data_IF_848882737579
#
_entry.id   IF_848882737579
#
_cell.length_a   1.000
_cell.length_b   1.000
_cell.length_c   1.000
_cell.angle_alpha   90.00
_cell.angle_beta   90.00
_cell.angle_gamma   90.00
#
_symmetry.space_group_name_H-M   'P 1'
#
loop_
_entity.id
_entity.type
_entity.pdbx_description
1 polymer ?
#
# COMPACT_ATOMS: atom_id res chain seq x y z
N UNK A 1 27.52 21.24 68.47
CA UNK A 1 27.15 23.57 68.20
C UNK A 1 25.52 23.32 66.75
N UNK A 2 24.64 23.97 67.56
CA UNK A 2 24.29 23.92 66.03
C UNK A 2 23.60 25.32 66.03
N UNK A 3 23.26 25.62 64.45
CA UNK A 3 23.00 26.94 64.03
C UNK A 3 21.92 26.49 63.52
N UNK A 4 20.74 27.20 63.96
CA UNK A 4 19.34 27.44 63.55
C UNK A 4 19.07 28.82 63.29
N UNK A 5 18.17 29.50 61.91
CA UNK A 5 17.45 30.24 62.23
C UNK A 5 17.04 30.91 60.84
N UNK A 6 15.44 30.27 60.34
CA UNK A 6 14.33 30.76 60.65
C UNK A 6 13.92 32.37 60.20
N UNK A 7 13.18 32.10 59.47
CA UNK A 7 11.92 33.57 58.57
C UNK A 7 11.91 33.12 57.44
N UNK A 8 10.79 33.13 56.54
CA UNK A 8 9.79 33.21 56.39
C UNK A 8 9.03 34.67 56.17
N UNK A 9 8.06 34.70 54.72
CA UNK A 9 7.08 35.03 55.14
C UNK A 9 6.51 34.94 53.46
N UNK A 10 5.19 34.13 53.63
CA UNK A 10 3.90 34.24 52.32
C UNK A 10 3.62 35.83 52.45
N UNK A 11 3.03 36.26 51.05
CA UNK A 11 1.61 36.62 50.79
C UNK A 11 1.11 37.11 49.63
N UNK A 12 0.02 36.61 49.53
CA UNK A 12 -0.72 36.73 48.15
C UNK A 12 -1.02 38.12 47.86
N UNK A 13 -1.50 38.30 47.13
CA UNK A 13 -2.99 39.11 46.33
C UNK A 13 -3.42 39.39 45.36
N UNK A 14 -4.49 38.73 44.67
CA UNK A 14 -4.80 39.16 43.32
C UNK A 14 -4.98 40.62 43.19
N UNK A 15 -5.46 41.42 42.10
CA UNK A 15 -6.42 42.23 41.24
C UNK A 15 -6.20 43.00 39.91
N UNK A 16 -7.55 42.11 39.29
CA UNK A 16 -8.60 42.84 38.24
C UNK A 16 -8.26 43.82 37.39
N UNK A 17 -8.43 43.49 36.28
CA UNK A 17 -9.27 43.56 34.78
C UNK A 17 -9.41 45.08 34.96
N UNK A 18 -9.13 45.51 33.02
CA UNK A 18 -10.22 46.73 32.78
C UNK A 18 -10.04 46.37 31.24
N UNK A 19 -11.40 46.27 31.18
CA UNK A 19 -12.23 46.28 29.95
C UNK A 19 -12.43 47.68 28.41
N UNK A 20 -12.52 46.95 27.66
CA UNK A 20 -13.03 47.62 26.53
C UNK A 20 -12.71 48.88 26.09
N UNK A 21 -12.53 49.40 24.77
CA UNK A 21 -13.73 48.78 24.07
C UNK A 21 -13.08 49.27 22.41
N UNK A 22 -13.56 48.54 21.27
CA UNK A 22 -14.21 48.70 19.81
C UNK A 22 -12.91 49.35 18.95
N UNK A 23 -13.56 49.14 17.27
CA UNK A 23 -14.85 48.40 16.62
C UNK A 23 -14.14 48.35 15.43
N UNK A 24 -14.91 47.29 14.72
CA UNK A 24 -15.15 46.92 13.48
C UNK A 24 -14.27 46.44 12.35
N UNK A 25 -14.27 44.94 11.85
CA UNK A 25 -14.99 44.98 10.67
C UNK A 25 -15.57 43.44 10.59
N UNK A 26 -16.27 43.23 10.48
CA UNK A 26 -17.44 41.59 10.17
C UNK A 26 -17.41 41.40 9.01
N UNK A 27 -17.29 40.26 8.54
CA UNK A 27 -17.72 38.78 7.85
C UNK A 27 -16.80 37.95 7.43
N UNK A 28 -17.46 36.92 7.78
CA UNK A 28 -16.94 35.48 7.17
C UNK A 28 -15.97 34.62 6.36
N UNK A 29 -16.03 33.82 7.11
CA UNK A 29 -15.55 32.75 6.75
C UNK A 29 -14.44 31.94 8.43
N UNK A 30 -15.89 31.55 8.73
CA UNK A 30 -15.34 30.05 10.27
C UNK A 30 -16.49 29.23 10.32
N UNK A 31 -17.42 28.96 9.90
CA UNK A 31 -18.10 27.48 10.56
C UNK A 31 -17.91 26.29 9.83
N UNK A 32 -16.28 26.17 8.60
CA UNK A 32 -16.11 25.04 8.16
C UNK A 32 -15.24 23.85 8.82
N UNK A 33 -14.98 24.74 9.78
CA UNK A 33 -13.79 23.62 10.48
C UNK A 33 -13.97 22.87 11.89
N UNK A 34 -15.14 22.66 12.33
CA UNK A 34 -15.58 22.40 13.72
C UNK A 34 -16.52 20.78 13.83
N UNK A 35 -16.78 20.33 12.63
CA UNK A 35 -17.90 18.90 12.43
C UNK A 35 -16.76 17.90 11.90
N UNK A 36 -15.56 18.05 11.69
CA UNK A 36 -15.12 17.16 11.12
C UNK A 36 -13.80 15.82 12.38
N UNK A 37 -14.21 16.34 13.30
CA UNK A 37 -13.46 16.13 14.78
C UNK A 37 -14.41 14.46 15.92
N UNK A 38 -15.11 14.76 15.63
CA UNK A 38 -16.30 13.86 16.70
C UNK A 38 -16.78 12.25 15.90
N UNK A 39 -16.23 11.90 14.87
CA UNK A 39 -16.69 10.97 14.13
C UNK A 39 -15.74 9.42 13.77
N UNK A 40 -13.90 10.03 14.76
CA UNK A 40 -13.29 8.76 14.39
C UNK A 40 -12.72 8.40 16.18
N UNK A 41 -14.05 8.37 16.99
CA UNK A 41 -13.36 8.09 18.66
C UNK A 41 -14.19 6.80 19.64
N UNK A 42 -15.07 6.52 18.44
CA UNK A 42 -15.85 5.41 19.03
C UNK A 42 -15.86 3.70 18.16
N UNK A 43 -14.93 3.16 18.75
CA UNK A 43 -15.48 1.74 17.92
C UNK A 43 -14.30 0.97 17.28
N UNK A 44 -13.46 0.32 18.03
CA UNK A 44 -12.56 -1.03 17.91
C UNK A 44 -12.06 -1.48 18.69
N UNK A 45 -13.25 -2.03 19.40
CA UNK A 45 -12.62 -3.12 20.48
C UNK A 45 -12.70 -4.61 19.48
N UNK A 46 -11.14 -4.86 20.50
CA UNK A 46 -11.07 -6.31 19.84
C UNK A 46 -12.28 -7.33 19.72
N UNK A 47 -12.49 -8.34 18.50
CA UNK A 47 -13.45 -9.36 18.83
C UNK A 47 -12.74 -10.29 18.56
N UNK A 48 -12.45 -10.75 20.06
CA UNK A 48 -11.85 -12.06 20.18
C UNK A 48 -12.65 -13.25 19.19
N UNK A 49 -12.11 -14.13 18.39
CA UNK A 49 -12.34 -14.92 17.84
C UNK A 49 -13.16 -16.05 18.68
N UNK A 50 -14.42 -16.12 19.16
CA UNK A 50 -14.62 -17.80 19.53
C UNK A 50 -15.09 -18.30 18.64
N UNK A 51 -14.86 -19.86 18.61
CA UNK A 51 -15.24 -20.75 16.90
C UNK A 51 -16.88 -20.89 16.83
N UNK A 52 -16.90 -20.81 15.80
CA UNK A 52 -18.68 -20.90 15.44
C UNK A 52 -18.93 -22.63 15.54
N UNK A 53 -19.97 -22.78 16.10
CA UNK A 53 -20.61 -23.89 16.67
C UNK A 53 -20.54 -24.65 14.98
N UNK A 54 -20.44 -25.90 15.17
CA UNK A 54 -20.24 -27.04 14.33
C UNK A 54 -21.76 -27.24 13.45
N UNK A 55 -23.02 -27.10 13.88
CA UNK A 55 -23.63 -27.68 13.40
C UNK A 55 -24.10 -26.61 12.17
N UNK A 56 -24.00 -25.55 12.19
CA UNK A 56 -23.82 -24.40 10.62
C UNK A 56 -23.50 -25.05 9.62
N UNK A 57 -22.42 -25.92 9.30
CA UNK A 57 -21.46 -26.14 8.23
C UNK A 57 -21.99 -27.19 7.62
N UNK A 58 -23.43 -27.90 8.33
CA UNK A 58 -23.77 -29.18 7.72
C UNK A 58 -25.00 -29.03 7.25
N UNK A 59 -25.72 -27.62 7.33
CA UNK A 59 -27.11 -27.58 6.69
C UNK A 59 -26.32 -26.74 5.24
N UNK A 60 -25.08 -26.15 4.79
CA UNK A 60 -24.88 -25.84 3.66
C UNK A 60 -24.34 -26.74 2.73
N UNK A 61 -24.06 -28.16 3.02
CA UNK A 61 -23.37 -29.27 2.47
C UNK A 61 -24.56 -29.60 1.57
N UNK A 62 -25.64 -29.65 1.93
CA UNK A 62 -27.07 -30.45 1.90
C UNK A 62 -27.87 -29.87 0.06
N UNK A 63 -27.30 -28.25 0.32
CA UNK A 63 -28.08 -27.53 -1.37
C UNK A 63 -26.92 -27.75 -2.45
N UNK A 64 -25.77 -28.31 -2.52
CA UNK A 64 -24.78 -28.58 -3.48
C UNK A 64 -25.26 -30.32 -3.97
N UNK A 65 -26.33 -30.42 -4.57
CA UNK A 65 -25.96 -32.12 -5.02
C UNK A 65 -24.58 -32.45 -5.93
N UNK A 66 -24.59 -33.29 -5.19
CA UNK A 66 -22.79 -33.66 -5.86
C UNK A 66 -23.54 -35.28 -5.74
N UNK A 67 -23.60 -35.69 -6.93
CA UNK A 67 -23.49 -36.99 -7.55
C UNK A 67 -22.14 -37.77 -6.82
N UNK A 68 -22.15 -38.81 -6.12
CA UNK A 68 -21.01 -39.36 -5.16
C UNK A 68 -20.89 -41.19 -6.21
N UNK A 69 -21.23 -41.24 -7.37
CA UNK A 69 -20.89 -42.54 -8.07
C UNK A 69 -19.52 -42.22 -8.54
N UNK A 70 -19.19 -43.71 -7.50
CA UNK A 70 -17.83 -44.09 -7.60
C UNK A 70 -17.25 -44.55 -9.07
N UNK A 71 -15.90 -43.58 -9.92
CA UNK A 71 -15.84 -44.17 -11.38
C UNK A 71 -15.15 -45.28 -10.96
N UNK A 72 -15.36 -46.29 -11.11
CA UNK A 72 -14.05 -47.59 -11.54
C UNK A 72 -14.04 -47.91 -13.26
N UNK A 73 -12.88 -47.70 -13.46
CA UNK A 73 -12.29 -48.24 -14.64
C UNK A 73 -13.13 -48.35 -16.17
N UNK A 74 -13.66 -47.22 -16.76
CA UNK A 74 -13.45 -47.43 -18.15
C UNK A 74 -12.71 -46.19 -19.06
N UNK A 75 -12.38 -47.16 -20.15
CA UNK A 75 -11.26 -46.73 -21.15
C UNK A 75 -10.93 -45.36 -21.48
N UNK A 76 -9.65 -45.60 -22.18
CA UNK A 76 -8.69 -45.34 -22.98
C UNK A 76 -9.46 -44.66 -24.59
N UNK A 77 -8.56 -43.56 -25.15
CA UNK A 77 -9.16 -42.80 -26.09
C UNK A 77 -9.69 -42.08 -27.00
N UNK A 78 -9.10 -40.87 -27.56
CA UNK A 78 -9.97 -40.29 -28.44
C UNK A 78 -11.06 -39.03 -28.06
N UNK A 79 -10.63 -38.26 -28.27
CA UNK A 79 -11.09 -37.10 -29.13
C UNK A 79 -10.14 -35.86 -28.70
N UNK A 80 -9.09 -36.06 -29.71
CA UNK A 80 -8.12 -34.64 -30.61
C UNK A 80 -8.94 -34.03 -31.47
N UNK A 81 -9.88 -33.22 -31.37
CA UNK A 81 -10.22 -32.45 -32.49
C UNK A 81 -11.10 -31.38 -32.10
N UNK A 82 -11.81 -30.47 -31.85
CA UNK A 82 -11.98 -29.31 -32.18
C UNK A 82 -10.93 -27.98 -32.03
N UNK A 83 -10.38 -27.16 -33.10
CA UNK A 83 -9.78 -25.93 -32.85
C UNK A 83 -11.31 -24.85 -32.47
N UNK A 84 -11.93 -24.34 -31.35
CA UNK A 84 -12.40 -23.38 -31.51
C UNK A 84 -11.96 -22.38 -31.72
N UNK A 85 -12.09 -21.94 -32.69
CA UNK A 85 -11.57 -19.92 -33.35
C UNK A 85 -12.18 -19.14 -31.92
N UNK A 86 -10.98 -18.98 -31.66
CA UNK A 86 -11.19 -18.29 -30.30
C UNK A 86 -11.17 -16.91 -31.19
N UNK A 87 -11.59 -15.79 -31.12
CA UNK A 87 -11.39 -14.48 -31.35
C UNK A 87 -10.37 -13.61 -31.55
N UNK A 88 -10.00 -12.75 -32.24
CA UNK A 88 -8.81 -12.16 -32.94
C UNK A 88 -8.82 -10.88 -31.71
N UNK A 89 -9.18 -10.84 -31.00
CA UNK A 89 -8.85 -9.99 -29.93
C UNK A 89 -8.28 -10.41 -28.13
N UNK A 90 -7.43 -11.33 -28.12
CA UNK A 90 -6.87 -11.71 -27.48
C UNK A 90 -5.68 -10.57 -27.19
N UNK A 91 -5.94 -9.81 -26.40
CA UNK A 91 -4.34 -8.84 -25.55
C UNK A 91 -3.63 -10.35 -24.92
N UNK A 92 -2.34 -10.42 -25.94
CA UNK A 92 -1.38 -11.29 -25.25
C UNK A 92 -1.35 -11.07 -23.79
N UNK A 93 -1.74 -11.81 -22.68
CA UNK A 93 -1.50 -12.51 -21.54
C UNK A 93 -0.37 -12.30 -21.04
N UNK A 94 0.61 -11.08 -21.13
CA UNK A 94 1.78 -11.47 -20.56
C UNK A 94 2.41 -12.30 -19.69
N UNK A 95 2.75 -13.48 -19.98
CA UNK A 95 3.31 -14.17 -18.56
C UNK A 95 4.46 -13.32 -18.42
N UNK A 96 4.43 -12.93 -17.05
CA UNK A 96 5.86 -12.47 -16.72
C UNK A 96 6.46 -13.93 -15.97
N UNK A 97 7.56 -13.61 -16.04
CA UNK A 97 8.63 -14.94 -15.51
C UNK A 97 8.87 -14.50 -14.15
N UNK A 98 8.94 -13.85 -13.01
CA UNK A 98 8.83 -12.70 -12.36
C UNK A 98 7.96 -11.81 -11.75
N UNK A 99 7.01 -12.24 -10.90
CA UNK A 99 6.57 -10.88 -10.47
C UNK A 99 7.51 -10.95 -8.66
N UNK A 100 8.00 -9.46 -8.60
CA UNK A 100 8.31 -8.89 -7.19
C UNK A 100 7.39 -7.56 -6.52
N UNK A 101 7.30 -7.87 -5.39
CA UNK A 101 6.55 -7.00 -4.59
C UNK A 101 7.29 -6.34 -3.50
N UNK A 102 7.90 -5.00 -3.76
CA UNK A 102 8.57 -4.53 -2.72
C UNK A 102 7.80 -3.18 -2.57
N UNK A 103 8.08 -2.85 -0.84
CA UNK A 103 7.28 -2.20 -0.13
C UNK A 103 8.54 -0.77 0.43
N UNK A 104 8.02 -0.12 0.10
CA UNK A 104 9.27 1.20 0.48
C UNK A 104 8.63 2.07 1.49
N UNK A 105 9.43 2.72 2.49
CA UNK A 105 9.47 3.42 3.67
C UNK A 105 10.53 4.03 3.49
N UNK A 106 10.02 5.23 3.92
CA UNK A 106 11.04 6.80 3.42
C UNK A 106 10.55 7.73 4.60
N UNK A 107 10.27 7.58 5.88
CA UNK A 107 9.97 8.00 6.57
C UNK A 107 10.74 9.74 6.80
N UNK A 108 11.74 10.08 6.65
CA UNK A 108 12.64 11.34 6.76
C UNK A 108 12.24 12.15 5.68
N UNK A 109 11.35 12.42 4.54
CA UNK A 109 10.80 12.95 4.08
C UNK A 109 9.67 13.71 4.36
N UNK A 110 9.42 13.55 5.31
CA UNK A 110 7.73 13.36 6.29
C UNK A 110 8.45 14.18 7.60
N UNK A 111 8.21 15.57 7.35
CA UNK A 111 7.83 15.89 8.97
C UNK A 111 6.29 15.60 9.56
N UNK A 112 6.50 14.28 9.65
CA UNK A 112 5.00 13.43 10.38
C UNK A 112 5.65 13.95 11.90
N UNK A 113 4.32 13.81 12.45
CA UNK A 113 4.56 13.55 13.93
C UNK A 113 4.38 11.93 13.96
N UNK A 114 5.06 11.65 14.81
CA UNK A 114 5.08 9.71 15.64
C UNK A 114 3.27 9.03 15.11
N UNK A 115 2.69 9.78 15.45
CA UNK A 115 1.07 8.87 15.26
C UNK A 115 0.91 8.66 13.82
N UNK A 116 1.34 9.97 12.75
CA UNK A 116 1.55 9.80 11.07
C UNK A 116 1.97 8.65 10.38
N UNK A 117 3.37 8.45 11.40
CA UNK A 117 4.13 7.47 11.17
C UNK A 117 3.58 5.95 10.81
N UNK A 118 3.51 5.88 12.17
CA UNK A 118 2.95 4.81 13.02
C UNK A 118 1.34 3.94 11.67
N UNK A 119 0.61 5.20 11.18
CA UNK A 119 -0.45 5.29 10.85
C UNK A 119 0.26 4.65 9.58
N UNK A 120 0.99 5.41 8.31
CA UNK A 120 1.95 4.89 7.33
C UNK A 120 2.64 3.47 7.48
N UNK A 121 2.88 2.98 8.16
CA UNK A 121 3.90 1.93 8.52
C UNK A 121 2.81 1.01 8.27
N UNK A 122 1.87 0.88 8.80
CA UNK A 122 0.20 -0.03 8.92
C UNK A 122 -0.08 -0.15 7.56
N UNK A 123 -0.51 0.48 7.14
CA UNK A 123 -1.26 0.88 6.26
C UNK A 123 -0.60 0.49 4.70
N UNK A 124 1.37 0.65 4.30
CA UNK A 124 2.18 -0.10 4.07
C UNK A 124 1.96 -1.45 4.19
N UNK A 125 2.12 -1.71 5.45
CA UNK A 125 2.05 -2.83 5.93
C UNK A 125 0.96 -4.37 5.48
N UNK A 126 -0.13 -3.14 5.53
CA UNK A 126 -1.61 -4.41 5.05
C UNK A 126 -1.72 -4.53 3.60
N UNK A 127 -1.04 -3.75 2.57
CA UNK A 127 -0.83 -3.57 1.64
C UNK A 127 -0.17 -4.70 1.05
N UNK A 128 1.31 -4.32 1.71
CA UNK A 128 2.40 -5.50 1.93
C UNK A 128 1.82 -6.87 2.04
N UNK A 129 0.61 -7.18 1.88
CA UNK A 129 0.37 -8.79 2.23
C UNK A 129 -0.20 -9.21 0.74
N UNK A 130 0.12 -8.16 0.10
CA UNK A 130 0.02 -8.52 -1.61
C UNK A 130 1.21 -9.36 -1.97
N UNK A 131 2.43 -9.27 -1.28
CA UNK A 131 3.53 -10.45 -1.52
C UNK A 131 3.34 -11.59 -0.94
N UNK A 132 1.89 -12.04 -0.16
CA UNK A 132 1.31 -13.67 -0.16
C UNK A 132 1.26 -14.55 -1.03
N UNK A 133 0.83 -13.32 -2.21
CA UNK A 133 0.68 -14.35 -3.46
C UNK A 133 1.91 -14.81 -3.91
N UNK A 134 3.10 -14.14 -4.52
CA UNK A 134 4.24 -13.92 -4.81
C UNK A 134 5.35 -14.41 -4.11
N UNK A 135 5.27 -14.09 -3.35
CA UNK A 135 6.44 -14.52 -2.11
C UNK A 135 6.21 -14.55 -0.61
N UNK A 136 5.44 -16.11 -0.75
CA UNK A 136 4.91 -16.39 0.83
C UNK A 136 5.81 -16.50 2.09
N UNK A 137 7.25 -16.82 1.28
CA UNK A 137 8.58 -16.91 2.56
C UNK A 137 8.99 -15.70 3.04
N UNK A 138 8.89 -14.66 1.99
CA UNK A 138 10.17 -13.54 1.87
C UNK A 138 9.51 -12.73 1.73
N UNK A 139 9.77 -10.74 2.62
CA UNK A 139 9.15 -9.63 2.24
C UNK A 139 9.75 -9.12 1.98
N UNK A 140 10.48 -8.20 0.71
CA UNK A 140 11.12 -6.94 0.43
C UNK A 140 10.54 -5.76 0.74
N UNK A 141 11.45 -5.57 1.45
CA UNK A 141 11.33 -3.64 1.94
C UNK A 141 12.58 -2.82 1.65
N UNK A 142 12.58 -1.45 1.18
CA UNK A 142 13.64 -1.02 0.98
C UNK A 142 13.27 0.55 2.40
N UNK A 143 14.14 0.51 3.38
CA UNK A 143 14.05 1.95 4.44
C UNK A 143 15.32 1.98 4.76
N UNK A 144 15.65 2.98 5.16
CA UNK A 144 17.14 3.34 5.95
C UNK A 144 16.81 3.93 7.59
N UNK A 145 15.49 3.43 7.56
CA UNK A 145 15.17 4.53 8.70
C UNK A 145 15.02 2.90 10.02
N UNK A 146 15.76 2.67 10.86
CA UNK A 146 16.14 1.42 11.61
C UNK A 146 14.95 1.82 12.69
N UNK A 147 14.35 2.86 12.46
CA UNK A 147 12.91 2.65 13.53
C UNK A 147 11.70 2.23 12.88
N UNK A 148 11.74 2.64 11.30
CA UNK A 148 10.74 2.19 10.87
C UNK A 148 11.02 0.65 10.79
N UNK A 149 12.08 0.10 10.69
CA UNK A 149 12.44 -1.24 10.50
C UNK A 149 12.30 -2.18 11.78
N UNK A 150 12.39 -1.66 12.81
CA UNK A 150 11.69 -1.80 14.01
C UNK A 150 10.38 -2.25 14.13
N UNK A 151 9.82 -1.17 13.63
CA UNK A 151 8.16 -0.85 13.81
C UNK A 151 7.66 -2.12 12.80
N UNK A 152 8.52 -2.35 11.86
CA UNK A 152 7.19 -3.70 10.67
C UNK A 152 8.02 -4.83 11.64
N UNK A 153 9.31 -5.02 12.07
CA UNK A 153 9.38 -5.77 12.73
C UNK A 153 8.60 -6.81 14.20
N UNK A 154 8.21 -5.50 14.62
CA UNK A 154 7.10 -5.74 15.51
C UNK A 154 5.81 -6.07 15.18
N UNK A 155 5.67 -5.35 14.54
CA UNK A 155 4.15 -5.41 13.68
C UNK A 155 3.94 -6.83 12.66
N UNK A 156 5.32 -7.54 12.23
CA UNK A 156 4.99 -8.51 11.20
C UNK A 156 5.03 -9.65 12.75
N UNK A 157 6.03 -9.80 13.92
CA UNK A 157 5.47 -10.59 15.16
C UNK A 157 4.10 -10.33 15.44
N UNK A 158 3.48 -9.57 16.11
CA UNK A 158 1.88 -8.74 16.49
C UNK A 158 1.31 -10.14 15.72
N UNK A 159 1.54 -10.08 13.85
CA UNK A 159 0.29 -10.49 13.11
C UNK A 159 0.70 -12.18 12.80
N UNK A 160 1.93 -12.72 13.67
CA UNK A 160 2.36 -14.12 13.17
C UNK A 160 2.69 -13.95 11.64
N UNK A 161 3.21 -12.75 10.87
CA UNK A 161 3.89 -12.77 9.99
C UNK A 161 5.28 -13.50 10.46
N UNK A 162 5.18 -14.81 9.52
CA UNK A 162 6.69 -15.34 9.76
C UNK A 162 7.52 -15.49 8.36
N UNK A 163 7.03 -14.47 7.46
CA UNK A 163 7.87 -13.99 6.04
C UNK A 163 8.80 -13.33 6.89
N UNK A 164 10.53 -13.84 5.96
CA UNK A 164 11.93 -13.07 6.33
C UNK A 164 12.18 -11.76 5.82
N UNK A 165 11.71 -10.74 6.44
CA UNK A 165 11.99 -9.77 5.99
C UNK A 165 13.23 -9.23 5.55
N UNK A 166 13.53 -8.94 4.54
CA UNK A 166 15.05 -8.40 3.30
C UNK A 166 15.03 -7.01 3.30
N UNK A 167 15.69 -6.42 3.93
CA UNK A 167 15.78 -5.17 3.77
C UNK A 167 16.68 -4.89 2.54
N UNK A 168 16.64 -4.23 1.26
CA UNK A 168 16.54 -3.99 -0.36
C UNK A 168 18.15 -2.87 0.39
N UNK A 169 17.62 -2.15 0.99
CA UNK A 169 18.78 -0.87 1.71
C UNK A 169 19.88 -1.29 2.13
N UNK A 170 20.17 -2.77 2.56
CA UNK A 170 21.19 -3.12 3.55
C UNK A 170 21.90 -4.02 2.35
N UNK A 171 21.46 -4.43 1.05
CA UNK A 171 22.19 -5.76 0.42
C UNK A 171 22.76 -4.58 -0.54
N UNK A 172 23.89 -5.69 -0.59
CA UNK A 172 24.89 -5.37 -1.92
C UNK A 172 24.09 -5.91 -2.99
N UNK A 173 24.01 -4.92 -4.09
CA UNK A 173 23.23 -5.20 -5.61
C UNK A 173 23.58 -6.33 -5.81
N UNK A 174 24.84 -7.27 -5.63
CA UNK A 174 24.97 -8.54 -6.11
C UNK A 174 24.28 -9.52 -4.76
N UNK A 175 23.85 -9.53 -4.09
CA UNK A 175 23.18 -9.95 -3.12
C UNK A 175 21.71 -9.49 -3.22
N UNK A 176 21.29 -8.98 -3.89
CA UNK A 176 20.13 -8.68 -4.56
C UNK A 176 19.21 -10.05 -4.32
N UNK A 177 18.07 -11.16 -4.55
CA UNK A 177 17.69 -12.33 -4.50
C UNK A 177 16.78 -12.50 -6.10
N UNK A 178 16.59 -11.69 -6.82
CA UNK A 178 16.46 -11.11 -7.85
C UNK A 178 17.49 -10.36 -9.26
N UNK A 179 17.01 -10.76 -10.45
CA UNK A 179 17.53 -9.81 -11.22
C UNK A 179 16.45 -9.41 -11.83
N UNK A 180 15.89 -7.96 -12.47
CA UNK A 180 14.85 -7.69 -13.45
C UNK A 180 15.74 -7.94 -14.53
N UNK A 181 13.96 -8.42 -15.24
CA UNK A 181 13.94 -8.48 -16.95
C UNK A 181 13.00 -8.22 -17.54
N UNK A 182 13.23 -8.04 -18.87
CA UNK A 182 12.11 -7.40 -19.72
C UNK A 182 11.14 -8.13 -19.63
N UNK A 183 10.73 -9.35 -18.57
CA UNK A 183 9.54 -10.50 -18.46
C UNK A 183 9.54 -9.81 -17.11
N UNK A 184 9.87 -9.49 -16.07
CA UNK A 184 9.62 -9.09 -14.86
C UNK A 184 8.46 -7.65 -14.52
N UNK A 185 7.28 -8.39 -13.52
CA UNK A 185 6.19 -7.07 -12.94
C UNK A 185 6.86 -7.35 -11.43
N UNK A 186 6.86 -5.42 -10.97
CA UNK A 186 7.26 -4.81 -10.19
C UNK A 186 5.90 -4.21 -9.45
N UNK A 187 5.57 -4.97 -8.39
CA UNK A 187 4.61 -4.20 -7.60
C UNK A 187 5.70 -3.23 -6.80
N UNK A 188 4.96 -1.46 -6.43
CA UNK A 188 5.57 -0.66 -5.62
C UNK A 188 4.19 -0.77 -4.59
N UNK A 189 4.81 -0.97 -2.91
CA UNK A 189 3.55 -0.60 -2.26
C UNK A 189 4.39 0.67 -1.50
N UNK A 190 3.83 1.38 -1.45
CA UNK A 190 4.59 3.24 -0.58
C UNK A 190 2.83 4.00 -0.12
N UNK A 191 3.85 4.90 0.94
CA UNK A 191 2.85 6.12 0.79
C UNK A 191 2.76 7.15 -0.16
N UNK A 192 1.78 7.35 -1.16
CA UNK A 192 1.84 8.24 -1.88
C UNK A 192 0.76 9.92 -1.03
N UNK A 193 1.40 10.78 -1.52
CA UNK A 193 0.73 12.23 -1.68
C UNK A 193 0.96 12.92 -3.23
N UNK A 194 -0.85 12.47 -3.47
CA UNK A 194 -0.86 12.88 -4.94
C UNK A 194 -0.59 14.33 -5.03
N UNK A 195 -1.06 15.56 -3.64
CA UNK A 195 -0.85 16.31 -4.01
C UNK A 195 0.38 17.12 -4.45
N UNK A 196 1.59 16.50 -3.32
CA UNK A 196 2.82 16.61 -3.26
C UNK A 196 3.65 16.55 -5.07
N UNK A 197 3.31 15.13 -5.00
CA UNK A 197 3.71 14.81 -6.12
C UNK A 197 4.87 13.56 -5.35
N UNK A 198 4.26 12.99 -4.29
CA UNK A 198 5.57 11.93 -4.08
C UNK A 198 5.34 10.50 -4.09
N UNK A 199 5.94 10.14 -4.20
CA UNK A 199 6.00 8.57 -3.26
C UNK A 199 7.24 8.10 -2.06
N UNK A 200 6.56 8.08 -0.74
CA UNK A 200 7.35 7.65 0.28
C UNK A 200 8.22 8.68 0.26
N UNK A 201 7.48 10.03 0.28
CA UNK A 201 8.18 11.18 0.54
C UNK A 201 9.42 11.75 -0.51
N UNK A 202 9.69 10.22 -1.78
CA UNK A 202 10.34 11.46 -2.69
C UNK A 202 9.65 12.23 -4.07
N UNK A 203 10.69 12.67 -4.35
CA UNK A 203 9.83 13.16 -5.26
C UNK A 203 10.24 12.18 -6.95
N UNK A 204 10.02 12.64 -8.11
CA UNK A 204 10.27 11.34 -9.41
C UNK A 204 11.51 10.78 -9.62
N UNK A 205 12.30 11.85 -9.41
CA UNK A 205 14.07 11.84 -10.06
C UNK A 205 14.14 11.12 -8.73
N UNK A 206 14.24 10.99 -7.75
CA UNK A 206 14.93 10.71 -6.33
C UNK A 206 14.01 9.19 -6.41
N UNK A 207 12.88 8.76 -6.33
CA UNK A 207 12.15 7.65 -7.11
C UNK A 207 12.88 6.70 -7.97
N UNK A 208 13.15 7.58 -8.86
CA UNK A 208 13.89 6.78 -10.16
C UNK A 208 14.84 6.58 -9.81
N UNK A 209 15.94 7.03 -9.23
CA UNK A 209 17.23 6.58 -8.48
C UNK A 209 17.06 5.61 -7.73
N UNK A 210 16.51 5.60 -6.62
CA UNK A 210 16.18 4.41 -5.56
C UNK A 210 15.94 2.82 -7.00
N UNK A 211 14.84 3.37 -7.36
CA UNK A 211 14.39 2.09 -8.46
C UNK A 211 15.52 1.10 -9.30
N UNK A 212 16.76 2.31 -9.90
CA UNK A 212 17.18 2.07 -10.91
C UNK A 212 18.19 1.17 -9.88
N UNK A 213 19.03 2.47 -9.29
CA UNK A 213 20.29 2.59 -8.80
C UNK A 213 20.50 1.30 -7.31
N UNK A 214 19.52 1.33 -6.51
CA UNK A 214 19.53 0.33 -5.29
C UNK A 214 19.22 -0.56 -5.40
N UNK A 215 17.91 -0.67 -5.77
CA UNK A 215 16.54 -2.10 -5.98
C UNK A 215 17.67 -2.53 -6.95
N UNK A 216 18.14 -2.30 -8.33
CA UNK A 216 19.02 -2.58 -9.29
C UNK A 216 17.66 -3.02 -10.21
N UNK A 217 16.41 -2.34 -10.21
CA UNK A 217 15.22 -2.59 -11.18
C UNK A 217 15.53 -1.93 -12.73
N UNK A 218 16.46 -1.46 -13.76
CA UNK A 218 16.08 -0.82 -14.38
C UNK A 218 15.35 -1.33 -15.65
N UNK A 219 15.59 -2.33 -15.84
CA UNK A 219 14.53 -3.66 -16.94
C UNK A 219 13.37 -3.75 -16.45
N UNK A 220 12.16 -3.55 -16.55
CA UNK A 220 11.03 -4.57 -16.10
C UNK A 220 9.88 -4.28 -17.71
N UNK A 221 9.28 -5.17 -17.75
CA UNK A 221 7.94 -5.57 -18.29
C UNK A 221 6.96 -4.31 -17.66
N UNK A 222 6.79 -4.27 -16.53
CA UNK A 222 5.24 -3.43 -15.72
C UNK A 222 6.32 -3.04 -14.29
N UNK A 223 5.62 -1.97 -14.21
CA UNK A 223 5.42 -1.30 -12.42
C UNK A 223 3.98 -0.87 -12.15
N UNK A 224 3.86 -1.79 -11.13
CA UNK A 224 2.44 -1.27 -10.93
C UNK A 224 2.52 -0.91 -9.22
N UNK A 225 2.29 0.72 -8.94
CA UNK A 225 2.23 1.65 -8.01
C UNK A 225 1.06 1.69 -7.42
N UNK A 226 1.00 0.34 -6.09
CA UNK A 226 -0.14 0.74 -5.02
C UNK A 226 0.43 1.73 -4.24
N UNK A 227 0.26 3.00 -4.73
CA UNK A 227 0.11 3.86 -4.14
C UNK A 227 -1.09 4.99 -3.99
N UNK A 228 -1.65 5.41 -3.01
CA UNK A 228 -2.66 6.25 -3.12
C UNK A 228 -2.67 8.14 -3.66
N UNK A 229 -3.94 7.69 -4.83
CA UNK A 229 -3.96 9.00 -5.97
C UNK A 229 -2.23 9.51 -6.31
N UNK A 230 -1.69 8.57 -6.36
CA UNK A 230 -0.43 8.93 -7.33
C UNK A 230 -0.69 9.43 -9.08
N UNK A 231 -1.53 8.33 -9.20
CA UNK A 231 -2.26 8.20 -10.64
C UNK A 231 -2.97 9.88 -11.16
N UNK A 232 -3.22 10.86 -9.89
CA UNK A 232 -4.01 11.68 -10.47
C UNK A 232 -2.60 12.92 -10.75
N UNK A 233 -1.79 12.39 -10.08
CA UNK A 233 -0.23 13.47 -10.53
C UNK A 233 0.54 13.28 -11.89
N UNK A 234 -0.12 13.94 -13.08
CA UNK A 234 0.13 13.84 -14.22
C UNK A 234 1.76 13.96 -14.38
N UNK A 235 2.14 14.75 -14.05
CA UNK A 235 3.60 15.29 -14.06
C UNK A 235 4.04 13.81 -13.60
N UNK A 236 4.61 13.90 -12.19
CA UNK A 236 5.19 12.54 -11.68
C UNK A 236 4.82 11.52 -12.83
N UNK A 237 3.96 11.12 -13.08
CA UNK A 237 3.46 9.52 -14.13
C UNK A 237 4.40 9.92 -15.78
N UNK A 238 4.03 11.16 -16.00
CA UNK A 238 5.24 11.57 -17.39
C UNK A 238 6.75 11.64 -17.14
N UNK A 239 7.69 11.91 -15.70
CA UNK A 239 8.98 11.43 -15.67
C UNK A 239 9.17 10.16 -15.28
N UNK A 240 7.84 9.51 -14.36
CA UNK A 240 8.28 8.12 -14.44
C UNK A 240 8.50 7.20 -15.54
N UNK A 241 7.34 7.47 -17.06
CA UNK A 241 7.19 7.08 -17.80
C UNK A 241 9.00 7.52 -19.02
N UNK A 242 9.38 8.62 -18.96
CA UNK A 242 10.40 8.97 -19.35
C UNK A 242 11.95 8.49 -19.18
N UNK A 243 11.56 7.98 -17.65
CA UNK A 243 12.69 7.31 -17.51
C UNK A 243 12.73 6.21 -17.43
N UNK A 244 11.60 5.06 -17.73
CA UNK A 244 10.95 3.87 -17.86
C UNK A 244 10.33 3.95 -19.24
N UNK A 245 11.07 4.33 -20.72
CA UNK A 245 9.93 4.22 -21.67
C UNK A 245 9.82 2.96 -22.30
N UNK A 246 10.58 1.75 -21.81
CA UNK A 246 10.21 0.17 -22.15
C UNK A 246 9.10 -0.45 -21.37
N UNK A 247 9.10 0.00 -20.18
CA UNK A 247 8.26 -0.38 -19.07
C UNK A 247 6.34 0.17 -19.39
N UNK A 248 5.39 -1.00 -18.46
CA UNK A 248 4.14 -0.06 -18.52
C UNK A 248 4.46 0.43 -17.06
N UNK A 249 3.52 1.44 -17.06
CA UNK A 249 3.39 2.09 -16.00
C UNK A 249 1.82 1.91 -15.52
N UNK A 250 1.46 1.36 -14.06
CA UNK A 250 -0.05 1.23 -13.71
C UNK A 250 0.46 1.63 -12.10
N UNK A 251 -0.72 3.09 -12.41
CA UNK A 251 -0.75 3.57 -10.78
C UNK A 251 -2.35 3.84 -10.76
N UNK A 252 -3.09 4.71 -9.95
CA UNK A 252 -4.21 5.02 -9.31
C UNK A 252 -4.45 6.11 -9.09
N UNK A 253 -5.67 6.67 -9.07
CA UNK A 253 -6.43 8.00 -9.24
C UNK A 253 -6.87 7.87 -7.27
N UNK A 254 -7.35 6.84 -6.77
CA UNK A 254 -8.20 6.60 -5.22
C UNK A 254 -7.32 6.20 -4.39
N UNK A 255 -7.71 6.20 -3.53
CA UNK A 255 -6.89 5.59 -2.28
C UNK A 255 -7.00 3.84 -2.42
N UNK A 256 -6.00 3.32 -1.74
CA UNK A 256 -6.23 2.07 -1.84
C UNK A 256 -5.91 0.69 -0.90
N UNK A 257 -6.53 -0.18 -1.19
CA UNK A 257 -6.35 -1.55 0.23
C UNK A 257 -6.44 -2.62 -0.43
N UNK A 258 -5.29 -3.44 0.49
CA UNK A 258 -5.16 -4.95 -0.16
C UNK A 258 -6.40 -5.68 0.21
N UNK A 259 -7.24 -6.43 -0.26
CA UNK A 259 -8.19 -7.38 0.36
C UNK A 259 -8.19 -8.79 0.34
N UNK A 260 -8.09 -9.42 1.24
CA UNK A 260 -7.40 -10.75 1.79
C UNK A 260 -8.76 -11.93 1.56
N UNK A 261 -9.55 -12.19 0.57
CA UNK A 261 -10.84 -13.09 0.53
C UNK A 261 -11.26 -12.96 -1.30
N UNK A 262 -11.46 -14.06 -1.88
CA UNK A 262 -10.85 -15.82 -1.83
C UNK A 262 -9.66 -15.61 -2.74
N UNK A 263 -9.25 -14.48 -3.31
CA UNK A 263 -8.15 -13.74 -4.20
C UNK A 263 -7.70 -12.70 -3.30
N UNK A 264 -6.12 -12.52 -3.80
CA UNK A 264 -5.70 -10.94 -2.81
C UNK A 264 -5.82 -10.28 -4.26
N UNK A 265 -6.73 -9.05 -3.58
CA UNK A 265 -6.71 -8.12 -4.34
C UNK A 265 -6.90 -6.53 -4.14
N UNK A 266 -6.45 -5.63 -4.94
CA UNK A 266 -6.62 -4.09 -5.10
C UNK A 266 -7.66 -3.73 -5.50
N UNK A 267 -8.20 -3.32 -3.93
CA UNK A 267 -9.58 -2.09 -4.12
C UNK A 267 -8.74 -0.68 -3.51
N UNK A 268 -10.09 -0.12 -4.46
CA UNK A 268 -10.00 1.50 -4.50
C UNK A 268 -10.98 2.01 -3.51
N UNK A 269 -10.68 2.99 -2.89
CA UNK A 269 -11.89 3.99 -1.78
C UNK A 269 -12.00 5.60 -2.60
N UNK A 270 -13.15 6.05 -2.78
CA UNK A 270 -13.10 7.40 -3.16
C UNK A 270 -12.40 8.35 -1.47
N UNK A 271 -12.15 9.69 -1.68
CA UNK A 271 -11.51 10.40 -0.70
C UNK A 271 -12.62 10.65 0.63
N UNK A 272 -14.04 10.06 0.70
CA UNK A 272 -14.74 10.26 1.91
C UNK A 272 -14.65 8.54 2.35
N UNK A 273 -13.55 7.77 2.03
CA UNK A 273 -13.79 6.41 2.39
C UNK A 273 -14.95 5.41 1.98
N UNK A 274 -15.29 5.67 0.51
CA UNK A 274 -16.98 5.03 -0.29
C UNK A 274 -15.92 4.10 -0.73
N UNK A 275 -16.38 2.69 -0.68
CA UNK A 275 -15.49 2.01 -1.86
C UNK A 275 -16.12 1.77 -2.99
N UNK A 276 -14.96 2.03 -3.82
CA UNK A 276 -14.98 1.48 -5.70
C UNK A 276 -15.69 0.42 -6.33
N UNK A 277 -16.74 0.10 -6.83
CA UNK A 277 -17.24 -1.12 -7.03
C UNK A 277 -16.18 -1.58 -8.48
N UNK A 278 -15.36 -0.76 -9.30
CA UNK A 278 -15.27 -0.69 -10.28
C UNK A 278 -13.73 0.02 -10.97
N UNK A 279 -12.81 -1.02 -9.87
CA UNK A 279 -11.33 -0.18 -9.72
C UNK A 279 -10.32 0.43 -10.91
N UNK A 280 -10.81 -0.65 -12.20
CA UNK A 280 -10.15 -0.11 -13.49
C UNK A 280 -10.70 1.21 -13.96
N UNK A 281 -11.38 1.95 -13.42
CA UNK A 281 -11.82 3.31 -13.81
C UNK A 281 -10.83 4.55 -13.26
N UNK A 282 -9.90 3.79 -12.53
CA UNK A 282 -9.50 4.60 -11.14
C UNK A 282 -7.95 4.45 -11.76
N UNK A 283 -7.94 3.25 -12.69
CA UNK A 283 -6.54 2.73 -13.04
C UNK A 283 -5.84 3.63 -13.98
N UNK A 284 -4.89 4.36 -14.04
CA UNK A 284 -3.99 4.66 -15.58
C UNK A 284 -3.11 3.79 -16.02
N UNK A 285 -3.20 3.74 -16.93
CA UNK A 285 -2.35 2.61 -17.52
C UNK A 285 -0.91 3.50 -18.55
N UNK A 286 -0.06 3.77 -18.41
CA UNK A 286 1.37 4.19 -19.36
C UNK A 286 1.53 3.42 -20.16
N UNK A 287 1.36 3.23 -21.56
CA UNK A 287 2.34 2.04 -22.18
C UNK A 287 3.40 2.10 -22.37
N UNK A 288 4.74 0.99 -22.84
CA UNK A 288 5.78 1.26 -23.34
C UNK A 288 5.52 1.55 -24.88
N UNK A 289 6.34 2.75 -24.89
CA UNK A 289 7.32 3.68 -26.28
C UNK A 289 7.51 1.97 -27.08
N UNK A 290 6.39 1.51 -28.18
CA UNK A 290 7.08 0.59 -28.80
C UNK A 290 7.77 1.68 -30.23
N UNK A 291 9.67 0.89 -29.83
CA UNK A 291 10.23 1.82 -30.77
C UNK A 291 9.91 1.24 -32.24
N UNK A 292 9.67 2.19 -33.26
CA UNK A 292 9.34 1.49 -34.59
C UNK A 292 10.61 1.40 -35.27
N UNK A 293 10.89 -0.29 -35.30
CA UNK A 293 11.44 -0.45 -35.71
C UNK A 293 11.61 -0.17 -37.30
N UNK A 294 11.59 0.68 -37.81
CA UNK A 294 11.88 1.05 -39.71
C UNK A 294 13.08 0.22 -39.62
N UNK A 295 12.96 -1.07 -40.23
CA UNK A 295 14.06 -1.98 -40.95
C UNK A 295 14.64 -1.10 -42.30
#
# INVERSE_FOLDING_TARGET
MSFNLVHGIAHDSSYLQASAAEKNTANDTSAATNIGRSAIQSGYQSLEWTSLPKRKIQEMENEVGIDTTPVSKRQKNNFYRNPVRVSRDQDCQQIFDRIVVCEIYNPKFNELNEDNQSHEILANYEQGKLSYKYHPHERYIYSFDEDCLKQISDLSKKNNDQRIIRNLAECDRENIPFTFTSLTKMFIVAQGEGEKGTIGGMEADQFCEVITEDINAGEMAEMELIVCNIGANHNYIQQLHASYPRTNIISYKCLLATQLNPSIQIIGFDNDGTWIEDIEKQKITVRKKLLNLKS
#
